data_IF_260883249517
#
_entry.id   IF_260883249517
#
_cell.length_a   1.000
_cell.length_b   1.000
_cell.length_c   1.000
_cell.angle_alpha   90.00
_cell.angle_beta   90.00
_cell.angle_gamma   90.00
#
_symmetry.space_group_name_H-M   'P 1'
#
loop_
_entity.id
_entity.type
_entity.pdbx_description
1 polymer ?
#
# COMPACT_ATOMS: atom_id res chain seq x y z
N UNK A 1 9.05 16.03 -16.98
CA UNK A 1 8.92 15.55 -17.36
C UNK A 1 9.22 15.43 -16.30
N UNK A 2 9.01 15.29 -15.52
CA UNK A 2 8.88 15.07 -14.63
C UNK A 2 9.82 14.50 -13.87
N UNK A 3 10.08 15.27 -13.01
CA UNK A 3 10.69 15.11 -11.63
C UNK A 3 9.83 14.46 -10.81
N UNK A 4 10.04 13.47 -10.02
CA UNK A 4 9.19 12.58 -9.15
C UNK A 4 9.34 13.26 -7.57
N UNK A 5 8.39 13.44 -7.27
CA UNK A 5 8.34 14.16 -5.81
C UNK A 5 8.74 13.21 -4.42
N UNK A 6 9.23 11.68 -5.42
CA UNK A 6 8.64 10.81 -4.29
C UNK A 6 10.50 9.99 -4.19
N UNK A 7 10.90 9.67 -3.02
CA UNK A 7 12.06 9.32 -2.76
C UNK A 7 11.99 7.92 -2.09
N UNK A 8 13.30 6.86 -1.62
CA UNK A 8 13.38 5.88 -0.82
C UNK A 8 12.93 6.83 0.55
N UNK A 9 12.11 6.05 1.53
CA UNK A 9 11.96 6.13 2.40
C UNK A 9 10.71 7.21 3.07
N UNK A 10 10.09 7.11 1.64
CA UNK A 10 8.99 8.20 1.81
C UNK A 10 7.95 7.39 2.08
N UNK A 11 6.61 7.71 3.07
CA UNK A 11 5.30 7.24 3.17
C UNK A 11 4.73 7.73 2.15
N UNK A 12 3.79 6.62 2.02
CA UNK A 12 2.82 6.54 1.15
C UNK A 12 1.93 6.15 1.12
N UNK A 13 0.26 6.54 0.55
CA UNK A 13 -0.91 5.75 0.15
C UNK A 13 -1.42 5.45 -1.01
N UNK A 14 -1.59 4.12 -0.86
CA UNK A 14 -2.20 3.63 -2.27
C UNK A 14 -3.55 4.39 -2.41
N UNK A 15 -3.75 4.67 -3.73
CA UNK A 15 -5.14 5.73 -3.82
C UNK A 15 -5.78 5.12 -4.97
N UNK A 16 -5.65 3.85 -5.25
CA UNK A 16 -6.49 2.93 -6.27
C UNK A 16 -6.71 1.69 -5.72
N UNK A 17 -8.10 1.17 -6.20
CA UNK A 17 -8.23 -0.42 -6.11
C UNK A 17 -7.66 -1.18 -7.10
N UNK A 18 -6.94 -1.82 -7.18
CA UNK A 18 -6.16 -2.57 -8.46
C UNK A 18 -6.31 -3.90 -8.08
N UNK A 19 -6.82 -4.73 -9.09
CA UNK A 19 -6.55 -6.60 -9.03
C UNK A 19 -5.04 -6.49 -8.57
N UNK A 20 -4.48 -6.40 -9.51
CA UNK A 20 -2.79 -6.35 -9.21
C UNK A 20 -2.25 -6.52 -8.07
N UNK A 21 -2.81 -5.41 -7.32
CA UNK A 21 -2.34 -5.34 -5.90
C UNK A 21 -3.31 -5.81 -4.91
N UNK A 22 -4.40 -6.04 -5.17
CA UNK A 22 -5.28 -6.88 -4.34
C UNK A 22 -4.70 -8.38 -4.11
N UNK A 23 -4.35 -8.68 -5.04
CA UNK A 23 -3.89 -10.35 -4.78
C UNK A 23 -2.73 -10.40 -4.15
N UNK A 24 -2.19 -9.28 -3.78
CA UNK A 24 -0.68 -9.53 -2.49
C UNK A 24 -1.44 -8.66 -1.26
N UNK A 25 -2.47 -8.76 -1.35
CA UNK A 25 -3.41 -8.45 -0.08
C UNK A 25 -3.09 -6.80 0.41
N UNK A 26 -2.61 -6.06 -1.12
CA UNK A 26 -2.79 -4.35 -0.94
C UNK A 26 -4.13 -3.96 -1.46
N UNK A 27 -4.84 -3.00 -1.07
CA UNK A 27 -5.72 -2.44 -1.17
C UNK A 27 -5.73 -0.72 -1.11
N UNK A 28 -6.95 0.19 -2.01
CA UNK A 28 -7.06 1.28 -1.80
C UNK A 28 -7.01 2.25 -0.48
N UNK A 29 -6.15 2.91 0.25
CA UNK A 29 -6.01 3.30 1.52
C UNK A 29 -5.15 2.88 2.34
N UNK A 30 -4.18 1.94 1.77
CA UNK A 30 -3.51 1.18 2.60
C UNK A 30 -2.32 2.14 2.40
N UNK A 31 -1.15 2.11 3.40
CA UNK A 31 -0.03 2.94 3.79
C UNK A 31 1.11 2.15 3.98
N UNK A 32 2.29 2.70 3.36
CA UNK A 32 3.42 2.00 3.56
C UNK A 32 4.62 2.71 3.36
N UNK A 33 5.76 2.35 3.41
CA UNK A 33 6.62 3.31 2.83
C UNK A 33 7.72 2.43 1.12
N UNK A 34 8.33 3.59 0.76
CA UNK A 34 9.21 3.19 -0.55
C UNK A 34 10.67 2.77 -0.32
N UNK A 35 10.47 1.55 -0.11
CA UNK A 35 12.22 1.02 0.42
C UNK A 35 13.60 0.90 -0.64
N UNK A 36 12.92 1.63 -2.15
CA UNK A 36 14.46 1.55 -3.23
C UNK A 36 14.49 2.98 -2.96
N UNK A 37 15.46 3.17 -3.34
CA UNK A 37 16.08 4.72 -4.54
C UNK A 37 15.37 4.49 -5.86
N UNK A 38 14.89 3.67 -6.48
CA UNK A 38 15.04 3.40 -8.02
C UNK A 38 13.36 3.45 -8.04
N UNK A 39 13.45 3.82 -9.15
CA UNK A 39 11.36 4.38 -9.78
C UNK A 39 12.03 3.58 -11.08
N UNK A 40 11.52 2.29 -10.84
CA UNK A 40 11.81 1.10 -12.13
C UNK A 40 10.65 1.27 -12.90
N UNK A 41 10.77 1.51 -14.68
CA UNK A 41 9.44 1.64 -15.12
C UNK A 41 8.02 1.84 -14.77
N UNK A 42 8.60 2.98 -13.88
CA UNK A 42 7.54 4.04 -13.65
C UNK A 42 6.84 3.41 -11.98
N UNK A 43 7.27 2.57 -11.76
CA UNK A 43 6.82 1.94 -10.48
C UNK A 43 8.32 1.84 -8.53
N UNK A 44 7.66 1.86 -8.19
CA UNK A 44 8.48 2.18 -7.10
C UNK A 44 8.13 0.64 -6.01
N UNK A 45 9.02 0.40 -4.92
CA UNK A 45 9.28 -0.75 -4.52
C UNK A 45 8.63 -0.31 -3.05
N UNK A 46 7.42 -0.34 -2.77
CA UNK A 46 6.94 -0.03 -1.51
C UNK A 46 6.64 -1.41 -0.36
N UNK A 47 6.95 -0.87 1.04
CA UNK A 47 6.67 -1.68 1.45
C UNK A 47 5.35 -1.56 2.52
N UNK A 48 4.02 -2.49 2.72
CA UNK A 48 3.21 -2.31 3.08
C UNK A 48 2.74 -2.86 4.66
N UNK A 49 3.11 -2.64 5.65
CA UNK A 49 3.52 -3.55 6.69
C UNK A 49 2.36 -3.32 7.74
N UNK A 50 2.32 -4.32 8.48
CA UNK A 50 1.24 -5.27 9.96
C UNK A 50 1.83 -4.19 10.67
N UNK A 51 0.04 -3.84 11.09
CA UNK A 51 0.78 -3.29 12.82
C UNK A 51 0.93 -4.17 13.76
N UNK A 52 2.13 -3.69 14.30
CA UNK A 52 2.50 -4.62 15.36
C UNK A 52 2.81 -5.89 15.30
N UNK A 53 2.69 -6.04 13.63
CA UNK A 53 4.11 -7.03 13.70
C UNK A 53 4.92 -7.33 12.58
N UNK A 54 5.73 -8.52 13.15
CA UNK A 54 7.38 -8.06 12.36
C UNK A 54 6.93 -8.14 11.21
N UNK A 55 6.22 -9.32 10.13
CA UNK A 55 6.30 -9.53 8.75
C UNK A 55 5.12 -8.23 8.09
N UNK A 56 5.60 -8.18 6.64
CA UNK A 56 4.87 -7.32 6.14
C UNK A 56 3.75 -7.58 5.63
N UNK A 57 2.19 -6.82 5.22
CA UNK A 57 1.59 -7.19 4.24
C UNK A 57 1.75 -7.72 3.63
N UNK A 58 2.55 -6.84 2.63
CA UNK A 58 3.29 -6.95 0.80
C UNK A 58 4.63 -6.13 1.04
N UNK A 59 5.51 -6.92 -0.30
CA UNK A 59 6.54 -5.78 -0.30
C UNK A 59 6.04 -5.79 -1.81
N UNK A 60 5.92 -4.83 -2.90
CA UNK A 60 5.64 -5.25 -3.83
C UNK A 60 5.62 -3.49 -4.93
N UNK A 61 5.92 -3.53 -6.27
CA UNK A 61 6.28 -2.80 -7.22
C UNK A 61 4.76 -1.93 -7.18
N UNK A 62 4.76 -0.60 -6.98
CA UNK A 62 3.26 -0.21 -7.40
C UNK A 62 3.55 1.31 -8.05
N UNK A 63 2.75 1.44 -9.12
CA UNK A 63 2.95 2.38 -10.05
C UNK A 63 3.16 4.11 -9.26
N UNK A 64 3.99 4.80 -9.71
CA UNK A 64 3.75 6.20 -8.85
C UNK A 64 2.93 7.08 -8.99
N UNK A 65 2.04 6.76 -9.97
CA UNK A 65 0.41 7.66 -10.25
C UNK A 65 -0.34 6.99 -9.15
N UNK A 66 -0.41 5.67 -8.91
CA UNK A 66 -1.33 5.40 -7.79
C UNK A 66 -0.93 5.41 -6.26
N UNK A 67 -0.04 6.02 -5.96
CA UNK A 67 0.77 6.36 -4.68
C UNK A 67 0.13 8.27 -4.78
N UNK A 68 0.44 8.47 -3.19
CA UNK A 68 0.40 9.84 -2.70
C UNK A 68 1.06 9.92 -1.68
N UNK A 69 2.30 10.75 -1.72
CA UNK A 69 3.18 11.06 -0.09
C UNK A 69 1.94 11.64 0.63
N UNK A 70 2.76 11.12 1.79
CA UNK A 70 2.22 11.03 3.92
C UNK A 70 3.66 11.83 3.53
N UNK A 71 3.23 13.23 3.61
CA UNK A 71 4.11 13.87 4.64
C UNK A 71 4.14 13.93 6.57
N UNK A 72 3.45 13.36 7.22
CA UNK A 72 3.34 13.48 8.18
C UNK A 72 3.69 11.63 8.35
N UNK A 73 4.09 11.09 7.52
CA UNK A 73 4.13 9.81 8.04
C UNK A 73 2.93 8.45 7.47
N UNK A 74 2.90 7.52 8.13
CA UNK A 74 1.92 6.48 7.66
C UNK A 74 1.66 5.99 9.41
N UNK A 75 0.70 5.33 9.00
CA UNK A 75 0.14 4.68 9.95
C UNK A 75 -0.54 2.71 9.88
N UNK A 76 0.19 2.00 10.41
CA UNK A 76 0.15 0.82 9.84
C UNK A 76 -1.51 0.00 10.32
N UNK A 77 -1.99 1.08 11.55
CA UNK A 77 -3.14 0.49 11.74
C UNK A 77 -4.52 1.01 10.87
N UNK A 78 -4.35 1.74 9.97
CA UNK A 78 -4.72 1.89 8.97
C UNK A 78 -4.95 0.47 8.11
N UNK A 79 -4.02 0.15 7.67
CA UNK A 79 -3.77 -1.51 7.15
C UNK A 79 -4.70 -2.30 7.20
N UNK A 80 -4.51 -2.62 8.93
CA UNK A 80 -5.37 -3.27 9.58
C UNK A 80 -6.55 -3.07 9.48
N UNK A 81 -7.22 -2.02 9.80
CA UNK A 81 -8.49 -1.73 9.84
C UNK A 81 -9.12 -1.70 8.47
N UNK A 82 -8.17 -1.42 7.53
CA UNK A 82 -8.34 -1.96 5.70
C UNK A 82 -9.04 -3.41 5.59
N UNK A 83 -8.03 -3.85 6.10
CA UNK A 83 -8.17 -6.01 5.84
C UNK A 83 -9.32 -6.35 6.71
N UNK A 84 -9.77 -5.78 7.93
CA UNK A 84 -10.94 -6.01 8.72
C UNK A 84 -11.94 -5.86 7.64
N UNK A 85 -12.02 -4.76 7.33
CA UNK A 85 -13.40 -4.27 6.72
C UNK A 85 -13.50 -5.30 5.41
N UNK A 86 -12.51 -5.73 4.74
CA UNK A 86 -12.50 -6.60 3.17
C UNK A 86 -12.80 -8.14 3.91
N UNK A 87 -12.31 -8.70 5.03
CA UNK A 87 -12.15 -10.12 5.64
C UNK A 87 -14.42 -9.75 6.01
N UNK A 88 -14.57 -8.95 6.55
CA UNK A 88 -15.86 -8.79 7.12
C UNK A 88 -17.11 -8.66 6.01
N UNK A 89 -16.64 -8.22 4.75
CA UNK A 89 -17.35 -8.18 3.59
C UNK A 89 -17.67 -9.85 2.78
N UNK A 90 -16.74 -10.33 2.79
CA UNK A 90 -16.38 -11.74 2.80
C UNK A 90 -16.80 -12.31 3.46
N UNK A 91 -16.99 -12.45 4.43
CA UNK A 91 -17.89 -13.24 5.45
C UNK A 91 -19.22 -13.17 5.26
N UNK A 92 -19.58 -11.62 5.48
CA UNK A 92 -21.24 -11.24 4.95
C UNK A 92 -21.71 -12.25 3.82
N UNK A 93 -20.61 -12.19 2.24
CA UNK A 93 -21.01 -12.72 1.16
C UNK A 93 -20.93 -14.07 1.37
N UNK A 94 -20.13 -14.87 1.91
CA UNK A 94 -20.26 -16.08 1.91
C UNK A 94 -21.15 -16.68 2.60
N UNK A 95 -21.85 -16.35 3.23
CA UNK A 95 -23.11 -16.09 4.38
C UNK A 95 -24.43 -16.56 3.56
N UNK A 96 -24.58 -15.50 2.48
CA UNK A 96 -25.73 -16.18 1.06
C UNK A 96 -25.31 -17.29 0.21
#
# INVERSE_FOLDING_TARGET
>A
MGVSNMKEMDCVEVIVEDDSYAKEGVHQGMQGWICDSRCINGRWLVIIPQYGEKENIATLPIKEEDLVLLPGGMDARINERIRGMIFISDCIYSVH
#
